data_IF_493310190200
#
_entry.id   IF_493310190200
#
_cell.length_a   1.000
_cell.length_b   1.000
_cell.length_c   1.000
_cell.angle_alpha   90.00
_cell.angle_beta   90.00
_cell.angle_gamma   90.00
#
_symmetry.space_group_name_H-M   'P 1'
#
loop_
_entity.id
_entity.type
_entity.pdbx_description
1 polymer ?
#
# COMPACT_ATOMS: atom_id res chain seq x y z
N UNK A 1 5.00 -8.74 -20.28
CA UNK A 1 5.72 -9.94 -19.94
C UNK A 1 4.70 -10.84 -20.10
N UNK A 2 5.31 -11.82 -20.00
CA UNK A 2 4.63 -13.70 -19.98
C UNK A 2 4.23 -13.83 -18.59
N UNK A 3 3.42 -14.83 -19.17
CA UNK A 3 3.48 -15.40 -17.47
C UNK A 3 4.97 -16.19 -16.40
N UNK A 4 6.03 -16.45 -17.69
CA UNK A 4 6.87 -17.37 -16.86
C UNK A 4 7.84 -16.45 -16.10
N UNK A 5 7.61 -14.94 -17.14
CA UNK A 5 8.39 -13.73 -16.31
C UNK A 5 7.39 -13.18 -15.37
N UNK A 6 6.59 -12.76 -15.06
CA UNK A 6 5.81 -12.48 -14.05
C UNK A 6 5.56 -13.67 -12.86
N UNK A 7 6.16 -14.86 -12.73
CA UNK A 7 6.40 -15.67 -11.68
C UNK A 7 7.96 -15.12 -11.16
N UNK A 8 8.52 -15.41 -12.41
CA UNK A 8 10.13 -14.89 -11.85
C UNK A 8 10.51 -13.49 -11.38
N UNK A 9 9.35 -12.52 -12.11
CA UNK A 9 9.11 -11.54 -10.81
C UNK A 9 8.52 -11.48 -9.73
N UNK A 10 7.50 -12.35 -9.10
CA UNK A 10 7.29 -12.66 -7.90
C UNK A 10 8.17 -13.68 -6.94
N UNK A 11 8.78 -13.60 -7.40
CA UNK A 11 10.00 -14.83 -6.70
C UNK A 11 11.57 -14.29 -6.07
N UNK A 12 11.60 -13.24 -6.94
CA UNK A 12 12.59 -11.91 -6.99
C UNK A 12 12.01 -11.13 -5.74
N UNK A 13 11.04 -10.21 -6.26
CA UNK A 13 10.49 -9.13 -4.89
C UNK A 13 9.39 -10.41 -3.82
N UNK A 14 9.65 -11.04 -3.97
CA UNK A 14 8.87 -11.90 -2.68
C UNK A 14 7.67 -11.34 -2.09
N UNK A 15 6.65 -10.62 -2.69
CA UNK A 15 5.60 -10.00 -2.10
C UNK A 15 4.96 -10.24 -1.18
N UNK A 16 4.14 -9.94 -0.41
CA UNK A 16 2.70 -10.56 0.55
C UNK A 16 2.24 -11.05 -0.44
N UNK A 17 1.66 -10.04 -1.72
CA UNK A 17 -0.03 -10.08 -1.87
C UNK A 17 0.88 -9.27 -3.97
N UNK A 18 0.15 -10.45 -4.90
CA UNK A 18 0.24 -9.85 -5.90
C UNK A 18 -0.84 -9.41 -7.23
N UNK A 19 -1.44 -8.55 -7.56
CA UNK A 19 -2.39 -8.49 -8.66
C UNK A 19 -1.44 -8.19 -9.77
N UNK A 20 -2.05 -9.28 -11.18
CA UNK A 20 -1.48 -8.80 -12.24
C UNK A 20 -2.41 -7.59 -12.77
N UNK A 21 -1.88 -7.02 -13.68
CA UNK A 21 -2.56 -5.72 -14.20
C UNK A 21 -2.28 -5.71 -15.37
N UNK A 22 -2.88 -5.17 -16.43
CA UNK A 22 -2.53 -5.46 -17.81
C UNK A 22 -2.48 -6.79 -18.60
N UNK A 23 -3.67 -7.28 -18.42
CA UNK A 23 -4.03 -8.26 -19.33
C UNK A 23 -4.73 -8.50 -20.49
N UNK A 24 -6.08 -7.76 -20.38
CA UNK A 24 -6.91 -7.47 -21.12
C UNK A 24 -7.45 -6.28 -22.00
N UNK A 25 -6.80 -5.43 -21.95
CA UNK A 25 -7.02 -3.86 -22.03
C UNK A 25 -6.58 -3.40 -23.69
N UNK A 26 -5.83 -4.23 -23.88
CA UNK A 26 -5.26 -3.79 -25.43
C UNK A 26 -4.44 -5.38 -25.91
N UNK A 27 -4.50 -5.46 -27.45
CA UNK A 27 -4.45 -6.61 -27.90
C UNK A 27 -2.97 -6.92 -28.17
N UNK A 28 -2.09 -6.44 -27.50
CA UNK A 28 -0.54 -6.50 -27.88
C UNK A 28 0.28 -7.50 -26.50
N UNK A 29 -0.82 -8.24 -26.02
CA UNK A 29 0.14 -9.15 -24.65
C UNK A 29 0.47 -10.09 -25.63
N UNK A 30 1.55 -10.43 -25.00
CA UNK A 30 2.82 -11.65 -24.86
C UNK A 30 2.55 -13.12 -25.06
N UNK A 31 1.38 -12.80 -23.77
CA UNK A 31 0.78 -14.20 -23.61
C UNK A 31 -1.06 -14.04 -22.53
N UNK A 32 -1.57 -14.91 -22.36
CA UNK A 32 -3.02 -14.18 -22.19
C UNK A 32 -2.66 -14.67 -20.34
N UNK A 33 -3.33 -13.88 -19.45
CA UNK A 33 -4.24 -14.42 -18.57
C UNK A 33 -3.88 -15.91 -17.43
N UNK A 34 -3.99 -16.62 -18.59
CA UNK A 34 -4.61 -18.30 -18.23
C UNK A 34 -3.00 -19.00 -18.14
N UNK A 35 -1.99 -17.94 -18.61
CA UNK A 35 -0.98 -18.97 -18.86
C UNK A 35 0.07 -18.64 -17.61
N UNK A 36 -0.25 -17.34 -17.05
CA UNK A 36 0.01 -16.86 -16.23
C UNK A 36 -0.39 -17.73 -14.83
N UNK A 37 -1.41 -17.57 -14.61
CA UNK A 37 -2.32 -18.53 -13.42
C UNK A 37 -1.82 -19.75 -13.55
N UNK A 38 -1.36 -20.63 -15.02
CA UNK A 38 -0.83 -22.27 -15.03
C UNK A 38 0.93 -21.94 -14.10
N UNK A 39 1.51 -20.91 -14.72
CA UNK A 39 3.03 -20.58 -14.12
C UNK A 39 2.70 -20.41 -12.94
N UNK A 40 1.98 -19.70 -12.31
CA UNK A 40 1.51 -19.50 -10.54
C UNK A 40 1.21 -20.52 -9.77
N UNK A 41 0.20 -21.81 -10.23
CA UNK A 41 0.18 -22.90 -9.93
C UNK A 41 0.97 -23.42 -9.61
N UNK A 42 1.96 -23.65 -10.60
CA UNK A 42 3.17 -24.56 -11.14
C UNK A 42 3.93 -24.69 -9.77
N UNK A 43 4.09 -23.26 -10.21
CA UNK A 43 4.95 -22.61 -8.53
C UNK A 43 4.56 -22.81 -7.06
N UNK A 44 3.34 -23.24 -6.79
CA UNK A 44 2.89 -22.84 -5.59
C UNK A 44 2.91 -21.64 -5.09
N UNK A 45 2.62 -20.41 -5.94
CA UNK A 45 2.54 -19.46 -5.83
C UNK A 45 1.14 -18.94 -5.46
N UNK A 46 -0.31 -19.84 -5.80
CA UNK A 46 -1.52 -19.68 -6.27
C UNK A 46 -1.98 -18.48 -4.94
N UNK A 47 -1.91 -19.25 -3.56
CA UNK A 47 -1.93 -18.40 -2.33
C UNK A 47 -1.27 -16.42 -1.98
N UNK A 48 -0.67 -16.13 -3.02
CA UNK A 48 0.00 -14.77 -3.22
C UNK A 48 -0.99 -14.63 -4.01
N UNK A 49 -1.82 -14.26 -5.08
CA UNK A 49 -2.31 -13.71 -6.17
C UNK A 49 -3.82 -14.02 -5.98
N UNK A 50 -4.03 -12.17 -6.10
CA UNK A 50 -5.28 -12.27 -6.28
C UNK A 50 -5.72 -11.47 -7.92
N UNK A 51 -6.50 -12.33 -8.45
CA UNK A 51 -6.80 -11.94 -10.00
C UNK A 51 -8.65 -11.28 -9.93
N UNK A 52 -8.31 -10.04 -10.52
CA UNK A 52 -9.50 -8.87 -10.40
C UNK A 52 -10.06 -8.68 -11.73
N UNK A 53 -11.26 -8.91 -11.78
CA UNK A 53 -11.86 -8.37 -13.07
C UNK A 53 -12.24 -6.65 -13.00
N UNK A 54 -12.66 -6.34 -14.26
CA UNK A 54 -13.16 -4.75 -14.59
C UNK A 54 -13.99 -4.39 -13.52
N UNK A 55 -13.63 -3.43 -12.84
CA UNK A 55 -14.79 -3.29 -11.45
C UNK A 55 -14.71 -3.41 -10.28
N UNK A 56 -14.19 -4.38 -9.84
CA UNK A 56 -13.40 -5.48 -8.94
C UNK A 56 -12.91 -4.42 -8.45
N UNK A 57 -12.79 -4.53 -6.88
CA UNK A 57 -11.65 -3.74 -5.67
C UNK A 57 -10.86 -4.45 -5.08
N UNK A 58 -9.70 -4.62 -4.87
CA UNK A 58 -8.98 -5.06 -3.90
C UNK A 58 -8.63 -4.09 -2.60
N UNK A 59 -8.75 -4.47 -1.57
CA UNK A 59 -8.19 -3.50 -0.24
C UNK A 59 -7.51 -3.97 0.10
N UNK A 60 -6.34 -3.10 0.57
CA UNK A 60 -5.11 -3.46 1.54
C UNK A 60 -5.39 -3.18 3.16
N UNK A 61 -5.22 -4.26 3.79
CA UNK A 61 -5.02 -4.17 5.28
C UNK A 61 -4.34 -3.09 5.47
N UNK A 62 -4.34 -1.87 5.91
CA UNK A 62 -3.25 -0.70 7.20
C UNK A 62 -3.10 -1.74 7.69
N UNK A 63 -2.14 -1.97 8.61
CA UNK A 63 -1.49 -2.46 10.11
C UNK A 63 -2.49 -1.06 10.80
N UNK A 64 -2.64 -1.29 12.20
CA UNK A 64 -3.30 -0.16 12.81
C UNK A 64 -1.97 0.13 13.36
N UNK A 65 -2.43 1.83 12.86
CA UNK A 65 -1.04 2.77 13.55
C UNK A 65 -0.77 2.40 14.49
N UNK A 66 1.00 1.67 14.64
CA UNK A 66 1.34 1.23 15.68
C UNK A 66 1.14 2.84 16.78
N UNK A 67 0.41 1.92 18.03
CA UNK A 67 -0.10 2.76 19.07
C UNK A 67 1.42 4.56 19.32
N UNK A 68 0.85 5.26 19.22
CA UNK A 68 2.02 6.33 19.48
C UNK A 68 2.40 5.71 21.10
N UNK A 69 3.67 5.11 20.82
CA UNK A 69 4.57 5.10 22.30
C UNK A 69 4.25 6.48 22.77
N UNK A 70 3.29 5.96 23.92
CA UNK A 70 2.90 7.25 24.89
C UNK A 70 4.52 7.70 25.38
N UNK A 71 4.08 8.55 26.02
CA UNK A 71 5.82 9.64 26.67
C UNK A 71 6.08 8.32 27.84
N UNK A 72 6.92 7.63 27.26
CA UNK A 72 7.78 6.66 28.42
C UNK A 72 7.82 7.34 29.52
N UNK A 73 8.13 6.03 30.57
CA UNK A 73 8.11 6.45 32.07
C UNK A 73 8.76 7.22 32.37
N UNK A 74 7.74 8.45 32.43
CA UNK A 74 9.14 9.96 32.88
C UNK A 74 9.90 9.53 34.11
N UNK A 75 11.45 9.72 33.57
CA UNK A 75 11.95 10.09 34.66
C UNK A 75 11.83 10.74 35.79
N UNK A 76 11.60 9.85 36.72
CA UNK A 76 11.33 10.77 38.40
C UNK A 76 12.00 12.16 38.61
N UNK A 77 12.07 12.82 37.93
CA UNK A 77 12.90 14.57 38.58
C UNK A 77 12.02 14.59 39.76
N UNK A 78 12.65 14.62 40.80
CA UNK A 78 12.64 15.25 42.39
C UNK A 78 12.71 17.21 41.94
N UNK A 79 11.52 18.14 42.26
CA UNK A 79 11.82 18.94 42.01
C UNK A 79 10.03 19.92 42.33
N UNK A 80 9.89 19.96 43.94
CA UNK A 80 8.49 20.82 44.39
C UNK A 80 8.46 21.82 43.49
N UNK A 81 7.39 22.57 42.82
CA UNK A 81 7.16 23.45 42.53
C UNK A 81 5.53 23.94 42.78
N UNK A 82 4.71 24.83 43.06
CA UNK A 82 3.33 25.38 43.74
C UNK A 82 2.68 25.08 42.50
N UNK A 83 0.77 24.68 43.20
CA UNK A 83 -0.01 24.87 42.46
C UNK A 83 0.03 26.76 42.66
N UNK A 84 -0.48 27.09 41.28
CA UNK A 84 -1.36 28.16 41.15
C UNK A 84 -2.68 27.88 39.78
N UNK A 85 -3.66 28.12 40.16
CA UNK A 85 -4.72 27.89 39.13
C UNK A 85 -5.44 29.01 38.51
N UNK A 86 -6.05 28.68 37.60
CA UNK A 86 -7.09 29.54 36.97
C UNK A 86 -7.87 28.54 35.33
N UNK A 87 -9.02 27.92 35.32
CA UNK A 87 -10.46 28.66 34.67
C UNK A 87 -10.06 29.22 33.70
N UNK A 88 -11.02 28.81 32.38
CA UNK A 88 -11.93 28.34 31.94
C UNK A 88 -11.44 28.03 30.92
N UNK A 89 -13.10 27.57 29.83
CA UNK A 89 -12.86 26.46 28.82
C UNK A 89 -13.18 26.95 27.56
N UNK A 90 -12.88 26.58 26.33
CA UNK A 90 -13.66 26.73 25.00
C UNK A 90 -12.66 26.47 23.83
N UNK A 91 -13.74 25.67 22.86
CA UNK A 91 -13.85 25.59 21.48
C UNK A 91 -13.90 24.52 21.03
N UNK A 92 -14.58 24.09 20.55
CA UNK A 92 -15.36 23.12 19.60
C UNK A 92 -14.55 23.36 18.19
N UNK A 93 -13.77 22.05 17.64
CA UNK A 93 -13.49 22.07 16.04
C UNK A 93 -14.26 21.25 15.14
N UNK A 94 -15.85 21.24 14.52
CA UNK A 94 -15.94 19.94 13.82
C UNK A 94 -14.90 19.68 12.99
N UNK A 95 -14.20 18.65 13.08
CA UNK A 95 -13.17 18.44 11.80
C UNK A 95 -14.30 17.43 10.72
N UNK A 96 -15.12 17.82 9.72
CA UNK A 96 -15.48 17.39 9.05
C UNK A 96 -14.39 15.83 7.83
N UNK A 97 -14.75 15.24 7.53
CA UNK A 97 -13.95 14.41 7.05
C UNK A 97 -13.42 14.53 5.67
N UNK A 98 -12.26 15.47 4.60
CA UNK A 98 -11.86 15.47 3.47
C UNK A 98 -12.09 13.47 3.06
N UNK A 99 -13.26 13.96 2.23
CA UNK A 99 -13.05 12.43 1.30
C UNK A 99 -12.18 12.96 0.36
N UNK A 100 -11.21 11.91 -0.11
CA UNK A 100 -10.39 12.49 -1.47
C UNK A 100 -10.81 11.31 -2.08
N UNK A 101 -11.96 11.39 -3.06
CA UNK A 101 -11.83 11.03 -4.54
C UNK A 101 -10.78 11.37 -4.83
N UNK A 102 -9.51 11.12 -5.14
CA UNK A 102 -8.63 10.96 -5.85
C UNK A 102 -8.93 10.51 -7.85
N UNK A 103 -9.88 11.08 -8.57
CA UNK A 103 -9.58 11.10 -9.69
C UNK A 103 -8.66 12.03 -10.81
N UNK A 104 -7.75 11.25 -11.32
CA UNK A 104 -7.21 12.66 -12.10
C UNK A 104 -5.50 12.77 -12.29
N UNK A 105 -4.78 12.22 -12.47
CA UNK A 105 -3.36 12.96 -13.24
C UNK A 105 -2.64 14.18 -12.39
N UNK A 106 -1.44 13.88 -12.38
CA UNK A 106 -0.38 14.72 -12.94
C UNK A 106 1.09 14.53 -12.98
N UNK A 107 1.78 14.35 -14.05
CA UNK A 107 2.93 13.68 -14.40
C UNK A 107 4.05 14.52 -13.76
N UNK A 108 5.34 13.57 -13.06
CA UNK A 108 6.56 13.70 -13.28
C UNK A 108 7.29 13.37 -12.25
N UNK A 109 8.41 12.97 -12.58
CA UNK A 109 9.76 12.33 -11.95
C UNK A 109 9.71 10.56 -12.08
N UNK A 110 9.71 10.45 -12.86
CA UNK A 110 11.22 8.81 -13.68
C UNK A 110 11.45 9.13 -14.89
N UNK A 111 12.65 10.41 -15.24
CA UNK A 111 13.22 10.11 -15.90
C UNK A 111 15.02 9.88 -15.90
N UNK A 112 15.69 9.09 -16.04
CA UNK A 112 16.78 8.98 -15.70
C UNK A 112 17.00 7.62 -14.95
N UNK A 113 16.76 6.73 -15.39
CA UNK A 113 17.53 5.80 -15.06
C UNK A 113 17.68 4.64 -16.62
N UNK A 114 18.96 5.09 -17.45
CA UNK A 114 19.09 4.39 -18.54
C UNK A 114 19.74 3.03 -17.81
N UNK A 115 18.97 1.40 -18.71
CA UNK A 115 19.62 0.18 -18.31
C UNK A 115 20.63 -0.45 -19.98
N UNK A 116 22.02 -0.31 -19.34
CA UNK A 116 22.48 -1.00 -20.81
C UNK A 116 21.85 -1.95 -21.02
N UNK A 117 22.38 -2.51 -22.56
CA UNK A 117 21.39 -3.60 -23.54
C UNK A 117 22.26 -4.74 -23.75
#
# INVERSE_FOLDING_TARGET
>A
MDGRDGVRMMQLVAPRHAIPIHYNEYGVFKSPLSDFQREVAGAGLTGKVAYLNHGQRYRFGTAAPCARMGPGPGHRGNSRQRQVGADQPGQALLHHPIEKTAVGAVDSLISARRWPA
#
